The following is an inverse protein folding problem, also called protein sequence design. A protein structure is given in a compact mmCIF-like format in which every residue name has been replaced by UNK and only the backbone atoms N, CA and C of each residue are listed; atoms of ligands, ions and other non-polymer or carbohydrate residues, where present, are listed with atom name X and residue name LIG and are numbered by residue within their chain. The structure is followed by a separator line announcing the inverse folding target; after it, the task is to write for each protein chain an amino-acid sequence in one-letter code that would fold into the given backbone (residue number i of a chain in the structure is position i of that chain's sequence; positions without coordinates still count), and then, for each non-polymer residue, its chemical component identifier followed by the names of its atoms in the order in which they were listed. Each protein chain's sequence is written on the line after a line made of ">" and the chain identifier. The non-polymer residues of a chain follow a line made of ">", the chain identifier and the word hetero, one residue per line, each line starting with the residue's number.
data_IF_588105012730
#
_entry.id   IF_588105012730
#
_cell.length_a   1.000
_cell.length_b   1.000
_cell.length_c   1.000
_cell.angle_alpha   90.00
_cell.angle_beta   90.00
_cell.angle_gamma   90.00
#
_symmetry.space_group_name_H-M   'P 1'
#
loop_
_entity.id
_entity.type
_entity.pdbx_description
1 polymer ?
#
# COMPACT_ATOMS: atom_id res chain seq x y z
N UNK A 1 -58.34 3.46 48.57
CA UNK A 1 -58.04 4.60 49.11
C UNK A 1 -57.01 5.64 48.45
N UNK A 2 -57.02 6.80 47.57
CA UNK A 2 -56.26 7.22 47.00
C UNK A 2 -55.37 8.03 47.99
N UNK A 3 -56.08 8.52 49.12
CA UNK A 3 -55.78 9.46 49.95
C UNK A 3 -54.64 9.19 50.99
N UNK A 4 -54.30 7.94 51.10
CA UNK A 4 -53.14 7.21 52.15
C UNK A 4 -52.06 6.78 50.87
N UNK A 5 -51.88 7.63 49.96
CA UNK A 5 -50.37 7.59 49.01
C UNK A 5 -49.66 8.79 49.61
N UNK A 6 -48.51 8.48 50.11
CA UNK A 6 -47.66 9.57 50.48
C UNK A 6 -47.15 9.97 48.89
N UNK A 7 -46.86 11.44 49.76
CA UNK A 7 -46.30 12.38 48.27
C UNK A 7 -45.67 11.69 47.26
N UNK A 8 -45.82 11.62 45.63
CA UNK A 8 -45.01 11.36 45.40
C UNK A 8 -43.64 12.53 44.81
N UNK A 9 -43.16 12.95 44.75
CA UNK A 9 -42.32 14.09 44.03
C UNK A 9 -41.57 13.79 42.66
N UNK A 10 -41.43 12.53 42.07
CA UNK A 10 -40.84 12.28 41.04
C UNK A 10 -40.91 10.90 40.42
N UNK A 11 -41.48 10.72 39.56
CA UNK A 11 -42.26 9.43 38.92
C UNK A 11 -41.35 9.37 37.29
N UNK A 12 -40.03 8.20 37.49
CA UNK A 12 -38.81 8.02 36.68
C UNK A 12 -39.66 6.95 35.51
N UNK A 13 -39.79 7.02 34.37
CA UNK A 13 -40.36 5.51 33.51
C UNK A 13 -39.68 5.38 32.48
N UNK A 14 -38.82 4.69 33.00
CA UNK A 14 -38.17 4.11 31.71
C UNK A 14 -38.50 3.06 30.68
N UNK A 15 -38.26 4.11 29.45
CA UNK A 15 -39.16 3.68 28.45
C UNK A 15 -40.52 3.88 28.23
N UNK A 16 -41.10 3.61 26.85
CA UNK A 16 -42.77 3.65 26.32
C UNK A 16 -43.91 3.44 26.58
N UNK A 17 -43.39 2.78 28.17
CA UNK A 17 -44.65 1.74 28.24
C UNK A 17 -46.04 2.02 29.03
N UNK A 18 -46.50 3.68 28.10
CA UNK A 18 -47.64 4.15 28.21
C UNK A 18 -48.73 3.27 27.87
N UNK A 19 -48.78 1.93 27.12
CA UNK A 19 -49.45 0.95 26.96
C UNK A 19 -50.85 0.57 27.82
N UNK A 20 -49.65 0.63 29.03
CA UNK A 20 -50.63 0.39 30.77
C UNK A 20 -51.03 1.48 31.12
N UNK A 21 -50.93 2.58 30.79
CA UNK A 21 -51.70 3.70 31.19
C UNK A 21 -52.83 4.42 30.87
N UNK A 22 -53.76 4.88 31.51
CA UNK A 22 -55.08 5.24 30.68
C UNK A 22 -54.65 6.75 30.29
N UNK A 23 -55.55 6.97 29.20
CA UNK A 23 -55.35 8.30 28.59
C UNK A 23 -55.58 9.60 28.92
N UNK A 24 -56.63 9.25 30.16
CA UNK A 24 -56.20 10.75 31.55
C UNK A 24 -55.00 10.68 32.33
N UNK A 25 -54.79 9.55 32.54
CA UNK A 25 -53.11 9.64 33.66
C UNK A 25 -52.09 9.91 32.58
N UNK A 26 -51.98 9.36 31.47
CA UNK A 26 -50.91 9.71 30.44
C UNK A 26 -51.12 11.57 30.10
N UNK A 27 -52.23 11.90 30.06
CA UNK A 27 -52.69 13.43 29.43
C UNK A 27 -52.25 14.51 30.45
N UNK A 28 -52.69 14.03 32.13
CA UNK A 28 -52.42 14.83 33.24
C UNK A 28 -50.36 14.79 33.64
N UNK A 29 -50.24 13.56 33.07
CA UNK A 29 -48.79 13.19 33.60
C UNK A 29 -47.68 14.19 32.49
N UNK A 30 -47.81 14.27 31.52
CA UNK A 30 -47.92 14.80 29.68
C UNK A 30 -47.52 16.69 30.48
N UNK A 31 -48.36 16.84 31.25
CA UNK A 31 -48.34 18.32 31.25
C UNK A 31 -47.48 19.06 32.20
N UNK A 32 -46.83 17.91 33.30
CA UNK A 32 -45.74 18.20 34.01
C UNK A 32 -44.48 17.01 33.96
N UNK A 33 -44.32 16.57 32.90
CA UNK A 33 -43.31 16.02 32.55
C UNK A 33 -42.44 16.33 32.12
N UNK A 34 -40.70 15.95 32.41
CA UNK A 34 -39.47 16.72 31.80
C UNK A 34 -39.31 15.55 31.06
N UNK A 35 -38.96 15.39 29.84
CA UNK A 35 -38.01 14.50 28.67
C UNK A 35 -36.59 14.80 28.68
N UNK A 36 -35.52 13.87 29.20
CA UNK A 36 -34.62 13.90 28.83
C UNK A 36 -34.03 13.00 27.57
N UNK A 37 -32.92 13.65 26.81
CA UNK A 37 -32.44 13.17 25.68
C UNK A 37 -31.28 12.37 25.86
N UNK A 38 -30.80 11.15 25.29
CA UNK A 38 -29.92 10.20 25.37
C UNK A 38 -28.26 11.67 25.88
N UNK A 39 -27.78 11.15 27.40
CA UNK A 39 -26.50 11.55 28.07
C UNK A 39 -27.24 13.04 28.70
N UNK A 40 -28.88 13.08 28.52
CA UNK A 40 -29.41 14.53 29.32
C UNK A 40 -29.43 14.41 30.47
N UNK A 41 -28.75 15.28 31.15
CA UNK A 41 -29.15 15.00 32.79
C UNK A 41 -29.97 16.75 33.75
N UNK A 42 -30.38 16.17 34.22
CA UNK A 42 -31.54 17.63 35.00
C UNK A 42 -31.29 17.42 36.81
N UNK A 43 -31.01 18.50 37.06
CA UNK A 43 -31.19 18.64 38.76
C UNK A 43 -31.99 18.81 39.26
N UNK A 44 -32.45 17.93 40.10
CA UNK A 44 -33.74 18.24 40.85
C UNK A 44 -33.68 18.76 42.20
N UNK A 45 -34.51 19.63 42.56
CA UNK A 45 -34.36 20.30 43.57
C UNK A 45 -35.37 19.63 44.44
N UNK A 46 -35.78 19.12 45.83
CA UNK A 46 -36.73 18.83 46.54
C UNK A 46 -36.53 20.08 47.79
N UNK A 47 -37.90 20.50 48.56
CA UNK A 47 -37.21 20.81 49.80
C UNK A 47 -36.17 20.35 50.58
N UNK A 48 -35.22 20.30 51.13
CA UNK A 48 -34.17 19.82 52.12
C UNK A 48 -33.03 19.23 51.22
N UNK A 49 -33.32 18.76 49.79
CA UNK A 49 -32.20 18.18 49.24
C UNK A 49 -32.37 18.21 47.66
N UNK A 50 -31.29 18.15 46.94
CA UNK A 50 -30.88 18.24 45.47
C UNK A 50 -30.28 17.04 44.66
N UNK A 51 -30.64 16.56 44.18
CA UNK A 51 -30.09 15.18 43.44
C UNK A 51 -29.80 15.80 41.89
N UNK A 52 -29.27 14.83 40.71
CA UNK A 52 -29.11 14.87 39.33
C UNK A 52 -29.30 13.96 39.11
N UNK A 53 -29.85 13.27 38.25
CA UNK A 53 -30.97 12.61 37.10
C UNK A 53 -30.04 12.49 35.57
N UNK A 54 -29.15 11.67 35.43
CA UNK A 54 -28.48 11.41 34.32
C UNK A 54 -29.23 10.32 33.70
N UNK A 55 -29.81 10.72 31.99
CA UNK A 55 -30.24 9.39 31.38
C UNK A 55 -29.10 8.64 30.48
N UNK A 56 -28.39 7.35 31.31
CA UNK A 56 -27.55 6.61 30.62
C UNK A 56 -28.13 5.37 29.93
N UNK A 57 -27.30 5.26 28.63
CA UNK A 57 -27.99 3.88 27.93
C UNK A 57 -27.94 2.46 28.49
N UNK A 58 -28.97 2.18 28.30
CA UNK A 58 -29.64 1.10 29.06
C UNK A 58 -29.78 -0.02 27.63
N UNK A 59 -29.19 -0.68 27.44
CA UNK A 59 -28.70 -1.91 26.19
C UNK A 59 -30.29 -2.45 26.48
N UNK A 60 -31.29 -2.71 26.10
CA UNK A 60 -32.40 -4.03 26.56
C UNK A 60 -32.37 -4.70 25.49
N UNK A 61 -31.59 -6.07 25.23
CA UNK A 61 -31.98 -7.23 24.18
C UNK A 61 -33.65 -7.63 24.55
N UNK A 62 -34.70 -6.50 24.42
CA UNK A 62 -36.03 -7.43 24.25
C UNK A 62 -36.48 -7.72 23.03
N UNK A 63 -36.36 -9.11 22.92
CA UNK A 63 -37.17 -10.32 22.04
C UNK A 63 -38.23 -9.67 22.10
N UNK A 64 -38.52 -8.44 21.21
CA UNK A 64 -40.56 -8.90 20.93
C UNK A 64 -40.74 -9.94 19.90
N UNK A 65 -41.28 -10.99 20.47
CA UNK A 65 -42.01 -11.87 19.69
C UNK A 65 -43.55 -11.10 19.61
N UNK A 66 -44.40 -10.54 18.72
CA UNK A 66 -45.06 -10.03 18.06
C UNK A 66 -46.35 -11.49 17.63
N UNK A 67 -46.95 -11.56 18.42
CA UNK A 67 -47.49 -11.73 18.57
C UNK A 67 -49.14 -11.33 18.68
N UNK A 68 -49.97 -10.80 17.39
CA UNK A 68 -50.81 -9.90 17.07
C UNK A 68 -51.79 -10.32 15.51
N UNK A 69 -53.31 -11.19 16.15
CA UNK A 69 -53.60 -11.42 15.06
C UNK A 69 -54.15 -10.07 14.12
N UNK A 70 -54.26 -10.26 13.24
CA UNK A 70 -55.26 -9.69 12.82
C UNK A 70 -55.41 -8.23 11.55
N UNK A 71 -54.35 -7.75 11.21
CA UNK A 71 -54.46 -6.81 10.05
C UNK A 71 -53.09 -7.25 9.19
N UNK A 72 -53.64 -8.15 7.95
CA UNK A 72 -53.02 -7.94 6.47
C UNK A 72 -51.99 -6.87 6.39
N UNK A 73 -51.02 -7.01 7.00
CA UNK A 73 -49.83 -6.36 6.14
C UNK A 73 -49.23 -6.59 5.52
N UNK A 74 -49.22 -6.38 3.85
CA UNK A 74 -48.18 -7.27 3.28
C UNK A 74 -46.86 -7.03 3.60
N UNK A 75 -46.84 -7.80 4.33
CA UNK A 75 -45.14 -8.29 4.27
C UNK A 75 -44.63 -8.91 3.01
N UNK A 76 -43.94 -7.45 2.38
CA UNK A 76 -43.01 -8.38 1.08
C UNK A 76 -42.38 -9.48 1.88
N UNK A 77 -42.22 -10.44 1.61
CA UNK A 77 -41.19 -11.15 1.87
C UNK A 77 -39.71 -10.78 1.35
N UNK A 78 -39.03 -10.02 2.09
CA UNK A 78 -37.73 -9.74 1.13
C UNK A 78 -36.87 -10.62 1.45
N UNK A 79 -36.49 -11.38 0.93
CA UNK A 79 -35.40 -12.66 0.79
C UNK A 79 -34.70 -12.12 1.62
N UNK A 80 -34.21 -12.51 2.57
CA UNK A 80 -32.17 -12.05 3.34
C UNK A 80 -31.44 -12.72 2.96
N UNK A 81 -31.67 -13.63 1.51
CA UNK A 81 -30.63 -14.06 0.83
C UNK A 81 -29.16 -13.05 0.31
N UNK A 82 -30.07 -12.38 -0.36
CA UNK A 82 -28.84 -10.53 -1.12
C UNK A 82 -28.54 -9.86 -0.15
N UNK A 83 -28.79 -9.16 1.26
CA UNK A 83 -27.78 -8.97 1.96
C UNK A 83 -26.83 -9.86 2.64
N UNK A 84 -27.32 -11.24 2.73
CA UNK A 84 -26.51 -12.50 3.44
C UNK A 84 -25.42 -12.48 1.90
N UNK A 85 -26.15 -12.53 0.52
CA UNK A 85 -24.80 -12.57 -0.12
C UNK A 85 -23.73 -11.48 -0.42
N UNK A 86 -23.93 -10.16 -0.63
CA UNK A 86 -23.08 -9.40 -0.16
C UNK A 86 -22.58 -8.93 1.36
N UNK A 87 -22.97 -9.52 2.35
CA UNK A 87 -22.38 -9.86 3.58
C UNK A 87 -20.89 -10.85 3.40
N UNK A 88 -21.51 -12.32 2.63
CA UNK A 88 -20.84 -13.34 2.73
C UNK A 88 -19.85 -12.74 1.46
N UNK A 89 -20.09 -12.33 0.31
CA UNK A 89 -19.23 -11.70 -0.56
C UNK A 89 -17.92 -10.96 0.36
N UNK A 90 -18.47 -9.99 0.99
CA UNK A 90 -17.65 -8.63 1.49
C UNK A 90 -16.69 -9.82 2.36
N UNK A 91 -17.33 -10.59 3.15
CA UNK A 91 -16.35 -11.20 4.55
C UNK A 91 -16.07 -12.71 4.06
N UNK A 92 -16.28 -12.95 2.51
CA UNK A 92 -15.44 -14.26 1.20
C UNK A 92 -13.86 -13.21 0.88
N UNK A 93 -14.19 -11.90 0.52
CA UNK A 93 -13.02 -11.16 -0.10
C UNK A 93 -11.72 -10.61 1.55
N UNK A 94 -12.62 -10.30 2.46
CA UNK A 94 -11.89 -10.31 3.18
C UNK A 94 -11.01 -11.37 3.70
N UNK A 95 -11.49 -12.72 3.86
CA UNK A 95 -10.96 -13.93 4.41
C UNK A 95 -10.12 -14.45 3.21
N UNK A 96 -10.44 -14.17 2.35
CA UNK A 96 -10.00 -14.95 1.21
C UNK A 96 -8.47 -14.35 -0.09
N UNK A 97 -8.53 -13.57 0.11
CA UNK A 97 -7.35 -11.94 0.04
C UNK A 97 -6.52 -12.56 1.10
N UNK A 98 -6.60 -11.82 2.55
CA UNK A 98 -5.75 -12.25 2.87
C UNK A 98 -5.05 -13.83 3.18
N UNK A 99 -5.56 -14.71 3.08
CA UNK A 99 -5.97 -15.75 2.98
C UNK A 99 -4.39 -16.62 1.94
N UNK A 100 -4.95 -16.26 0.30
CA UNK A 100 -4.28 -16.27 -0.68
C UNK A 100 -2.81 -15.49 -0.64
N UNK A 101 -3.35 -14.41 0.21
CA UNK A 101 -1.64 -13.23 0.65
C UNK A 101 -0.50 -13.94 1.14
N UNK A 102 -1.20 -14.67 2.04
CA UNK A 102 -0.35 -15.30 3.53
C UNK A 102 0.52 -16.55 2.83
N UNK A 103 -0.57 -17.40 2.25
CA UNK A 103 -0.08 -18.26 1.49
C UNK A 103 0.90 -17.99 0.35
N UNK A 104 0.19 -16.99 -0.54
CA UNK A 104 1.31 -16.83 -1.87
C UNK A 104 2.93 -15.85 -1.08
N UNK A 105 2.61 -15.26 0.23
CA UNK A 105 3.73 -14.43 0.86
C UNK A 105 4.98 -15.52 1.66
N UNK A 106 4.51 -16.77 2.04
CA UNK A 106 5.02 -17.74 2.47
C UNK A 106 6.47 -18.81 1.20
N UNK A 107 5.35 -19.38 0.05
CA UNK A 107 5.66 -19.78 -1.14
C UNK A 107 6.57 -19.15 -1.61
N UNK A 108 6.43 -17.69 -1.74
CA UNK A 108 7.99 -16.75 -2.49
C UNK A 108 9.11 -16.62 -1.99
N UNK A 109 8.83 -16.92 -0.08
CA UNK A 109 10.00 -16.71 0.39
C UNK A 109 10.82 -18.17 0.50
N UNK A 110 10.31 -19.44 -0.03
CA UNK A 110 10.79 -20.56 0.01
C UNK A 110 11.68 -20.71 -1.36
N UNK A 111 11.87 -19.56 -2.31
CA UNK A 111 12.20 -19.80 -3.99
C UNK A 111 13.52 -19.55 -3.87
N UNK A 112 14.68 -19.20 -2.35
CA UNK A 112 15.46 -18.95 -2.50
C UNK A 112 16.44 -20.16 -3.07
N UNK A 113 16.52 -20.09 -4.40
CA UNK A 113 17.31 -21.30 -5.48
C UNK A 113 18.43 -20.83 -4.74
N UNK A 114 19.57 -21.81 -3.82
CA UNK A 114 21.00 -21.79 -4.15
C UNK A 114 21.11 -22.88 -5.24
N UNK A 115 21.82 -21.88 -6.09
CA UNK A 115 22.15 -22.15 -7.33
C UNK A 115 23.42 -23.31 -6.84
N UNK A 116 23.78 -24.20 -6.91
CA UNK A 116 24.89 -25.35 -7.04
C UNK A 116 25.88 -24.83 -7.59
N UNK A 117 26.89 -24.10 -6.76
CA UNK A 117 28.10 -23.67 -7.45
C UNK A 117 28.86 -24.81 -7.89
N UNK A 118 29.61 -24.98 -9.18
CA UNK A 118 30.69 -25.74 -9.82
C UNK A 118 31.78 -25.17 -8.88
N UNK A 119 32.28 -26.05 -8.38
CA UNK A 119 33.28 -26.13 -7.66
C UNK A 119 34.98 -25.98 -8.87
N UNK A 120 35.20 -24.49 -9.24
CA UNK A 120 36.84 -24.78 -10.32
C UNK A 120 37.51 -25.09 -9.88
N UNK A 121 38.42 -26.02 -9.53
CA UNK A 121 39.53 -26.96 -9.09
C UNK A 121 40.66 -25.63 -10.30
N UNK A 122 41.29 -24.44 -9.43
CA UNK A 122 42.20 -23.76 -9.78
C UNK A 122 43.38 -24.04 -8.91
N UNK A 123 44.44 -24.49 -9.78
CA UNK A 123 45.60 -24.32 -9.53
C UNK A 123 46.77 -23.35 -8.56
N UNK A 124 45.92 -22.21 -8.48
CA UNK A 124 46.08 -21.11 -7.83
C UNK A 124 45.86 -20.60 -6.11
N UNK A 125 46.17 -20.40 -5.51
CA UNK A 125 45.63 -20.19 -4.00
C UNK A 125 44.36 -19.00 -4.54
N UNK A 126 43.59 -19.61 -3.74
CA UNK A 126 42.09 -18.83 -3.87
C UNK A 126 40.98 -18.34 -2.74
N UNK A 127 40.76 -17.56 -2.24
CA UNK A 127 39.96 -17.14 -0.99
C UNK A 127 38.19 -16.87 -1.00
N UNK A 128 37.83 -17.33 -0.37
CA UNK A 128 36.52 -17.79 -0.74
C UNK A 128 36.31 -16.66 0.47
N UNK A 129 35.20 -15.78 0.08
CA UNK A 129 35.15 -14.54 0.65
C UNK A 129 32.96 -14.33 1.14
N UNK A 130 32.19 -14.74 2.23
CA UNK A 130 31.03 -14.89 2.38
C UNK A 130 30.87 -13.54 2.56
N UNK A 131 29.94 -12.83 2.00
CA UNK A 131 29.27 -11.71 1.88
C UNK A 131 27.87 -11.55 2.87
N UNK A 132 27.37 -10.67 4.09
CA UNK A 132 26.07 -10.91 4.83
C UNK A 132 26.10 -9.33 4.84
N UNK A 133 24.84 -8.77 4.59
CA UNK A 133 24.16 -7.69 5.08
C UNK A 133 24.18 -7.05 6.62
N UNK A 134 24.56 -6.86 7.33
CA UNK A 134 23.93 -6.21 8.27
C UNK A 134 23.09 -5.25 8.67
N UNK A 135 23.53 -4.08 8.09
CA UNK A 135 22.33 -2.73 8.33
C UNK A 135 22.30 -2.02 6.63
N UNK A 136 21.02 -1.80 6.23
CA UNK A 136 21.44 -0.21 5.26
C UNK A 136 20.43 0.94 6.01
N UNK A 137 20.89 1.42 5.17
CA UNK A 137 20.16 2.94 5.69
C UNK A 137 20.21 3.68 4.36
N UNK A 138 19.13 3.41 3.85
CA UNK A 138 18.27 3.92 2.80
C UNK A 138 18.34 5.28 2.04
N UNK A 139 17.63 6.05 3.32
CA UNK A 139 17.79 7.44 3.50
C UNK A 139 18.81 8.00 3.37
N UNK A 140 20.12 7.56 4.23
CA UNK A 140 21.33 7.83 3.41
C UNK A 140 22.67 7.35 2.35
N UNK A 141 21.68 6.30 1.87
CA UNK A 141 22.31 5.38 0.58
C UNK A 141 23.77 4.76 1.34
N UNK A 142 23.21 4.39 2.52
CA UNK A 142 24.70 3.58 3.15
C UNK A 142 24.27 2.04 3.20
N UNK A 143 25.13 0.99 3.18
CA UNK A 143 25.12 -0.42 3.51
C UNK A 143 25.91 -0.89 4.85
N UNK A 144 25.89 -1.69 5.39
CA UNK A 144 27.12 -2.29 6.15
C UNK A 144 27.27 -3.57 5.81
N UNK A 145 28.41 -4.18 5.20
CA UNK A 145 28.03 -4.97 4.67
C UNK A 145 29.29 -6.42 5.86
N UNK A 146 29.21 -7.52 6.29
CA UNK A 146 29.82 -8.45 7.06
C UNK A 146 30.43 -9.08 5.97
N UNK A 147 31.67 -9.20 6.24
CA UNK A 147 32.48 -10.52 5.73
C UNK A 147 33.01 -11.20 6.11
N UNK A 148 33.37 -12.39 6.57
CA UNK A 148 33.91 -13.75 6.38
C UNK A 148 34.50 -14.30 5.38
N UNK A 149 35.92 -14.46 6.06
CA UNK A 149 36.37 -15.94 5.15
C UNK A 149 35.94 -17.28 5.45
N UNK A 150 35.42 -17.64 4.36
CA UNK A 150 34.67 -18.96 4.36
C UNK A 150 36.15 -20.27 4.33
N UNK A 151 36.65 -20.21 3.42
CA UNK A 151 38.14 -20.87 2.90
C UNK A 151 39.10 -20.29 2.13
N UNK A 152 40.00 -21.09 2.47
CA UNK A 152 41.60 -20.96 1.94
C UNK A 152 41.73 -21.67 1.39
N UNK A 153 42.42 -21.75 -0.57
CA UNK A 153 42.65 -23.47 -0.62
C UNK A 153 43.83 -23.08 -0.72
N UNK A 154 44.99 -22.44 0.27
CA UNK A 154 45.85 -23.15 1.08
C UNK A 154 46.19 -24.25 2.06
N UNK A 155 46.71 -25.29 1.96
CA UNK A 155 46.52 -26.78 2.71
C UNK A 155 47.67 -26.42 4.14
N UNK A 156 49.24 -25.45 3.30
CA UNK A 156 50.20 -25.98 4.19
C UNK A 156 51.10 -24.23 4.33
N UNK A 157 51.61 -24.23 5.55
CA UNK A 157 52.61 -22.92 5.22
C UNK A 157 52.36 -21.82 4.70
N UNK A 158 50.74 -21.57 5.19
CA UNK A 158 50.08 -20.35 3.97
C UNK A 158 50.69 -19.03 5.12
N UNK A 159 51.19 -18.24 4.30
CA UNK A 159 51.39 -16.99 3.88
C UNK A 159 49.90 -15.78 4.70
N UNK A 160 50.53 -14.91 5.46
CA UNK A 160 49.43 -13.77 4.93
C UNK A 160 48.75 -13.13 3.71
N UNK A 161 47.52 -12.68 4.09
CA UNK A 161 46.73 -12.31 3.27
C UNK A 161 45.97 -10.76 3.51
N UNK A 162 46.44 -10.06 2.33
CA UNK A 162 46.10 -8.86 2.93
C UNK A 162 45.41 -8.36 2.03
N UNK A 163 43.79 -8.16 2.58
CA UNK A 163 42.53 -7.91 1.71
C UNK A 163 42.19 -6.72 1.42
N UNK A 164 41.84 -5.95 0.20
CA UNK A 164 42.18 -4.43 -0.41
C UNK A 164 40.29 -4.21 -0.99
N UNK A 165 39.81 -3.66 -0.20
CA UNK A 165 38.42 -3.00 -0.78
C UNK A 165 38.50 -1.59 -1.54
N UNK A 166 38.63 -1.38 -2.63
CA UNK A 166 38.24 -0.23 -3.05
C UNK A 166 36.75 0.05 -3.72
N UNK A 167 36.02 0.92 -2.38
CA UNK A 167 34.37 1.44 -2.39
C UNK A 167 34.71 2.61 -3.00
N UNK A 168 34.47 2.32 -4.17
CA UNK A 168 34.45 3.74 -5.08
C UNK A 168 34.17 5.48 -4.33
N UNK A 169 35.04 5.97 -4.29
CA UNK A 169 34.95 7.58 -3.42
C UNK A 169 33.28 7.97 -3.92
N UNK A 170 33.09 8.97 -3.13
CA UNK A 170 32.03 9.36 -3.37
C UNK A 170 31.77 10.23 -4.12
N UNK A 171 31.11 10.28 -5.06
CA UNK A 171 30.64 10.91 -6.71
C UNK A 171 31.35 12.19 -6.15
N UNK A 172 32.19 12.52 -7.15
CA UNK A 172 33.01 13.54 -6.87
C UNK A 172 32.16 14.92 -8.29
N UNK A 173 32.02 15.95 -7.53
CA UNK A 173 31.36 16.96 -8.46
C UNK A 173 31.66 17.17 -9.81
N UNK A 174 30.81 16.47 -10.80
CA UNK A 174 31.07 16.33 -12.37
C UNK A 174 31.81 17.75 -13.05
N UNK A 175 31.55 18.77 -11.84
CA UNK A 175 32.26 20.19 -12.59
C UNK A 175 33.96 20.13 -12.49
N UNK A 176 34.30 19.23 -11.69
CA UNK A 176 36.23 19.23 -11.82
C UNK A 176 36.65 18.46 -13.60
N UNK A 177 37.34 19.29 -14.19
CA UNK A 177 37.47 18.90 -15.51
C UNK A 177 39.01 18.14 -15.68
N UNK A 178 39.22 17.90 -14.07
CA UNK A 178 40.33 16.69 -13.56
C UNK A 178 39.85 15.14 -13.89
N UNK A 179 39.12 14.86 -14.39
CA UNK A 179 38.69 13.62 -14.40
C UNK A 179 39.35 12.42 -14.67
N UNK A 180 40.93 12.84 -15.19
CA UNK A 180 42.06 11.51 -14.88
C UNK A 180 42.09 10.48 -13.97
N UNK A 181 41.93 9.24 -14.61
CA UNK A 181 41.96 7.91 -13.90
C UNK A 181 42.26 7.93 -12.65
N UNK A 182 41.27 8.45 -11.56
CA UNK A 182 41.41 8.00 -10.31
C UNK A 182 41.87 5.98 -9.88
N UNK A 183 41.84 5.70 -10.66
CA UNK A 183 42.08 3.85 -11.19
C UNK A 183 43.72 3.73 -10.18
N UNK A 184 44.84 5.10 -10.39
CA UNK A 184 46.27 4.70 -9.96
C UNK A 184 46.51 5.35 -8.57
N UNK A 185 45.42 5.73 -7.36
CA UNK A 185 45.94 5.30 -6.12
C UNK A 185 44.83 4.79 -5.08
N UNK A 186 45.65 2.84 -5.63
CA UNK A 186 44.31 2.30 -5.02
C UNK A 186 44.86 2.17 -3.39
N UNK A 187 44.22 2.03 -2.53
CA UNK A 187 44.53 1.98 -0.81
C UNK A 187 45.51 1.36 -0.67
N UNK A 188 46.69 1.64 0.36
CA UNK A 188 47.76 1.07 0.37
C UNK A 188 47.87 0.86 1.35
N UNK A 189 46.40 0.99 2.52
CA UNK A 189 46.48 -0.13 3.58
C UNK A 189 45.28 -1.17 3.48
N UNK A 190 45.50 -2.06 3.74
CA UNK A 190 44.57 -3.59 3.63
C UNK A 190 43.57 -3.01 4.97
N UNK A 191 41.91 -3.30 4.17
CA UNK A 191 41.10 -3.25 5.47
C UNK A 191 41.14 -4.35 6.37
N UNK A 192 41.59 -5.85 5.91
CA UNK A 192 41.95 -7.01 6.75
C UNK A 192 42.97 -7.67 6.03
N UNK A 193 43.54 -8.27 7.31
CA UNK A 193 44.66 -9.35 7.16
C UNK A 193 44.11 -10.68 7.71
N UNK A 194 43.91 -11.53 6.91
CA UNK A 194 43.74 -12.70 7.32
C UNK A 194 45.16 -13.82 7.24
N UNK A 195 45.24 -14.20 8.41
CA UNK A 195 46.25 -15.32 8.82
C UNK A 195 45.77 -17.06 9.07
N UNK A 196 45.87 -17.83 8.11
CA UNK A 196 45.46 -19.12 7.69
C UNK A 196 45.79 -20.03 9.05
N UNK A 197 47.06 -19.74 9.79
CA UNK A 197 47.41 -20.68 10.74
C UNK A 197 46.69 -19.92 12.30
N UNK A 198 45.54 -19.44 11.99
CA UNK A 198 44.82 -18.92 13.45
C UNK A 198 43.73 -19.89 13.75
N UNK A 199 44.09 -21.05 13.87
CA UNK A 199 42.83 -21.87 14.53
C UNK A 199 41.70 -21.61 15.11
N UNK A 200 40.88 -21.24 14.78
CA UNK A 200 39.52 -21.60 15.93
C UNK A 200 38.84 -19.83 15.92
N UNK A 201 38.69 -19.01 14.89
CA UNK A 201 37.18 -18.30 14.65
C UNK A 201 37.09 -17.81 13.39
N UNK A 202 36.36 -17.85 12.99
CA UNK A 202 35.14 -17.01 11.98
C UNK A 202 35.75 -15.51 12.16
N UNK A 203 36.89 -14.92 11.03
CA UNK A 203 37.27 -13.73 11.47
C UNK A 203 36.62 -12.94 10.64
N UNK A 204 35.54 -12.53 11.37
CA UNK A 204 34.83 -11.04 10.60
C UNK A 204 35.01 -10.11 10.52
N UNK A 205 35.04 -8.84 9.54
CA UNK A 205 35.39 -8.31 9.13
C UNK A 205 33.89 -7.20 8.73
N UNK A 206 34.04 -5.45 8.92
CA UNK A 206 32.77 -4.99 8.34
C UNK A 206 33.63 -3.98 7.06
N UNK A 207 32.60 -3.70 6.37
CA UNK A 207 32.87 -2.53 5.91
C UNK A 207 31.57 -1.50 5.34
N UNK A 208 31.67 -0.29 5.52
CA UNK A 208 30.57 0.58 4.98
C UNK A 208 30.39 0.85 3.62
N UNK A 209 29.73 0.25 2.79
CA UNK A 209 29.11 0.65 1.40
C UNK A 209 28.46 1.03 1.23
N UNK A 210 28.62 2.38 -0.07
CA UNK A 210 27.83 3.71 -0.29
C UNK A 210 26.64 3.13 -1.51
N UNK A 211 25.77 2.97 -1.30
CA UNK A 211 24.57 2.45 -2.44
C UNK A 211 24.52 3.40 -2.82
N UNK A 212 24.70 3.23 -5.06
CA UNK A 212 24.90 4.01 -5.55
C UNK A 212 23.82 3.77 -6.59
N UNK A 213 23.17 5.23 -6.77
CA UNK A 213 21.81 5.39 -8.00
C UNK A 213 22.41 5.58 -9.28
N UNK A 214 21.98 3.61 -9.35
CA UNK A 214 22.63 3.32 -10.59
C UNK A 214 21.39 4.22 -11.81
N UNK A 215 21.70 5.54 -11.86
CA UNK A 215 20.98 6.37 -13.04
C UNK A 215 21.96 6.52 -14.42
N UNK A 216 23.11 5.49 -14.43
CA UNK A 216 23.61 5.34 -15.58
C UNK A 216 24.05 4.13 -16.39
N UNK A 217 23.76 3.91 -17.87
CA UNK A 217 24.67 3.06 -18.73
C UNK A 217 23.55 1.86 -19.11
N UNK A 218 22.83 2.32 -19.92
CA UNK A 218 23.06 1.74 -21.23
C UNK A 218 22.01 0.75 -21.15
N UNK A 219 20.79 -0.14 -20.35
CA UNK A 219 20.31 -1.22 -20.95
C UNK A 219 19.03 -0.56 -21.59
N UNK A 220 19.05 0.24 -22.63
CA UNK A 220 18.51 0.58 -23.42
C UNK A 220 17.69 -1.00 -24.15
N UNK A 221 18.48 -1.88 -24.59
CA UNK A 221 18.11 -3.00 -25.28
C UNK A 221 16.92 -3.87 -24.68
N UNK A 222 17.00 -3.54 -23.22
CA UNK A 222 15.90 -4.77 -22.25
C UNK A 222 14.57 -4.30 -22.68
N UNK A 223 14.51 -2.87 -22.81
CA UNK A 223 12.97 -2.08 -22.32
C UNK A 223 12.81 -2.56 -20.63
N UNK A 224 13.65 -2.73 -20.09
CA UNK A 224 12.74 -2.80 -18.70
C UNK A 224 13.91 -1.68 -18.24
N UNK A 225 12.91 -1.20 -17.51
CA UNK A 225 13.14 0.78 -16.72
C UNK A 225 13.86 0.13 -15.33
N UNK A 226 14.94 -0.23 -15.27
CA UNK A 226 15.20 -0.78 -14.09
C UNK A 226 14.82 0.48 -13.01
N UNK A 227 13.92 0.28 -11.96
CA UNK A 227 13.71 1.60 -11.10
C UNK A 227 14.75 1.50 -9.80
N UNK A 228 15.62 2.42 -9.98
CA UNK A 228 16.88 2.52 -8.81
C UNK A 228 16.34 3.63 -7.92
N UNK A 229 15.23 4.33 -8.44
CA UNK A 229 14.99 5.62 -7.24
C UNK A 229 14.30 5.44 -6.11
N UNK A 230 14.25 5.69 -4.98
CA UNK A 230 13.15 5.86 -4.27
C UNK A 230 11.86 6.04 -4.10
N UNK A 231 11.80 7.18 -5.17
CA UNK A 231 10.56 7.45 -5.72
C UNK A 231 9.48 6.12 -6.38
N UNK A 232 10.09 5.00 -6.91
CA UNK A 232 9.11 3.77 -6.69
C UNK A 232 9.16 2.76 -5.89
N UNK A 233 9.17 3.47 -4.20
CA UNK A 233 8.75 2.28 -3.23
C UNK A 233 7.43 1.92 -3.95
N UNK A 234 7.04 0.27 -3.02
CA UNK A 234 8.27 -0.68 -2.90
C UNK A 234 9.14 -1.05 -3.79
N UNK A 235 9.20 -0.71 -4.89
CA UNK A 235 9.53 -1.50 -6.30
C UNK A 235 11.33 -1.04 -6.52
N UNK A 236 11.74 -0.23 -5.42
CA UNK A 236 13.19 0.40 -5.39
C UNK A 236 13.83 -0.53 -5.46
N UNK A 237 15.06 -0.42 -6.75
CA UNK A 237 16.28 -1.53 -6.40
C UNK A 237 17.81 -0.48 -6.03
N UNK A 238 18.59 -0.53 -5.20
CA UNK A 238 19.40 -0.17 -5.01
C UNK A 238 20.92 -1.22 -5.45
N UNK A 239 21.97 -0.44 -6.02
CA UNK A 239 22.41 -1.50 -6.61
C UNK A 239 24.54 -0.24 -5.48
N UNK A 240 24.96 -1.47 -5.68
CA UNK A 240 26.49 -0.95 -5.20
C UNK A 240 27.49 -1.79 -6.12
N UNK A 241 28.43 -1.18 -6.61
CA UNK A 241 29.83 -2.08 -6.80
C UNK A 241 31.07 -2.01 -6.08
N UNK A 242 31.41 -3.23 -5.75
CA UNK A 242 32.64 -3.50 -4.92
C UNK A 242 33.97 -4.00 -5.57
N UNK A 243 34.97 -3.15 -5.72
CA UNK A 243 36.20 -3.52 -6.21
C UNK A 243 36.87 -4.07 -5.09
N UNK A 244 37.10 -5.27 -5.40
CA UNK A 244 37.91 -5.95 -4.42
C UNK A 244 39.44 -6.95 -4.49
N UNK A 245 40.74 -6.92 -4.06
CA UNK A 245 41.71 -7.57 -4.48
C UNK A 245 42.48 -8.18 -3.26
N UNK A 246 43.11 -8.94 -3.46
CA UNK A 246 43.81 -9.69 -2.48
C UNK A 246 45.37 -10.18 -2.66
N UNK A 247 46.16 -9.71 -1.94
CA UNK A 247 47.91 -9.97 -2.16
C UNK A 247 48.84 -10.60 -1.05
N UNK A 248 48.99 -11.54 -1.11
CA UNK A 248 50.23 -12.20 -0.39
C UNK A 248 51.03 -11.22 0.39
N UNK A 249 51.28 -11.14 1.36
CA UNK A 249 51.84 -10.30 2.49
C UNK A 249 53.44 -10.29 2.30
N UNK A 250 54.11 -11.66 1.67
CA UNK A 250 55.10 -12.04 1.91
C UNK A 250 55.91 -11.59 0.36
N UNK A 251 55.22 -12.32 -0.44
CA UNK A 251 55.81 -12.17 -1.58
C UNK A 251 55.06 -10.79 -3.01
N UNK A 252 53.88 -10.30 -1.86
CA UNK A 252 53.41 -9.20 -2.67
C UNK A 252 52.72 -9.55 -4.28
N UNK A 253 52.63 -11.15 -4.13
CA UNK A 253 51.43 -11.64 -5.17
C UNK A 253 50.22 -11.21 -5.22
N UNK A 254 49.27 -11.16 -6.20
CA UNK A 254 48.15 -11.37 -6.16
C UNK A 254 47.15 -12.53 -6.25
N UNK A 255 46.21 -12.23 -4.98
CA UNK A 255 45.61 -13.82 -5.04
C UNK A 255 43.96 -13.85 -5.65
N UNK A 256 43.33 -14.58 -6.02
CA UNK A 256 41.67 -14.70 -6.40
C UNK A 256 41.26 -14.51 -5.51
N UNK A 257 40.15 -13.44 -5.50
CA UNK A 257 39.44 -13.72 -4.52
C UNK A 257 37.68 -14.22 -4.96
N UNK A 258 37.24 -14.86 -4.56
CA UNK A 258 35.94 -15.47 -4.79
C UNK A 258 34.92 -15.23 -3.95
N UNK A 259 33.82 -14.72 -4.48
CA UNK A 259 32.64 -13.79 -3.51
C UNK A 259 31.55 -15.25 -3.40
N UNK A 260 31.01 -15.61 -2.67
CA UNK A 260 30.05 -16.27 -2.18
C UNK A 260 28.45 -15.23 -1.69
N UNK A 261 28.07 -15.54 -2.39
CA UNK A 261 26.82 -14.74 -1.63
C UNK A 261 26.04 -15.40 -0.22
N UNK A 262 25.94 -14.43 0.86
CA UNK A 262 25.09 -15.05 1.99
C UNK A 262 23.88 -15.05 1.85
N UNK A 263 23.28 -15.76 1.99
CA UNK A 263 21.37 -15.32 2.34
C UNK A 263 21.47 -14.57 3.67
N UNK A 264 21.14 -13.41 3.32
CA UNK A 264 21.16 -12.57 4.68
C UNK A 264 19.63 -11.84 4.57
N UNK A 265 18.84 -11.65 5.19
CA UNK A 265 18.30 -10.67 5.79
C UNK A 265 18.73 -9.28 6.73
N UNK A 266 18.68 -8.12 5.39
CA UNK A 266 18.89 -7.34 6.68
C UNK A 266 16.75 -6.92 7.05
N UNK A 267 16.26 -6.11 7.70
CA UNK A 267 14.98 -6.28 8.25
C UNK A 267 14.55 -5.31 7.49
N UNK A 268 13.54 -5.38 6.10
CA UNK A 268 12.90 -5.35 4.89
C UNK A 268 13.58 -4.96 3.46
N UNK A 269 14.69 -5.86 3.51
CA UNK A 269 15.74 -5.96 2.29
C UNK A 269 15.82 -7.30 2.13
N UNK A 270 16.06 -7.82 0.83
CA UNK A 270 16.45 -8.82 0.56
C UNK A 270 18.01 -8.59 -0.17
N UNK A 271 18.90 -9.14 -0.60
CA UNK A 271 19.95 -9.09 -0.74
C UNK A 271 20.76 -9.90 -1.57
N UNK A 272 20.92 -9.56 -2.49
CA UNK A 272 21.48 -10.59 -3.83
C UNK A 272 22.87 -10.08 -4.73
N UNK A 273 23.63 -10.92 -5.53
CA UNK A 273 24.79 -10.69 -6.02
C UNK A 273 24.68 -10.11 -7.30
N UNK A 274 24.56 -9.11 -8.07
CA UNK A 274 24.64 -9.37 -9.45
C UNK A 274 25.85 -8.80 -9.89
N UNK A 275 25.93 -10.02 -10.82
CA UNK A 275 27.22 -9.83 -11.44
C UNK A 275 28.52 -11.58 -11.14
N UNK A 276 28.49 -11.73 -12.11
CA UNK A 276 30.08 -13.04 -11.81
C UNK A 276 31.46 -12.17 -11.88
N UNK A 277 32.68 -12.89 -11.19
CA UNK A 277 33.65 -12.20 -11.79
C UNK A 277 33.87 -12.02 -13.16
N UNK A 278 34.36 -10.91 -13.23
CA UNK A 278 34.76 -10.19 -14.44
C UNK A 278 36.12 -10.90 -14.43
N UNK A 279 36.57 -11.58 -15.93
CA UNK A 279 37.95 -12.36 -15.97
C UNK A 279 38.53 -10.62 -16.44
N UNK A 280 38.82 -9.99 -15.39
CA UNK A 280 39.28 -9.25 -16.52
C UNK A 280 41.12 -9.97 -15.90
N UNK A 281 42.41 -9.40 -16.98
CA UNK A 281 43.50 -9.69 -16.65
C UNK A 281 44.15 -9.49 -15.36
N UNK A 282 43.61 -8.11 -14.88
CA UNK A 282 44.32 -7.63 -13.11
C UNK A 282 44.04 -8.10 -12.35
N UNK A 283 43.52 -9.25 -12.06
CA UNK A 283 43.14 -9.79 -11.21
C UNK A 283 41.96 -8.94 -9.95
N UNK A 284 41.41 -7.74 -10.71
CA UNK A 284 40.34 -7.30 -9.56
C UNK A 284 39.38 -7.94 -10.52
N UNK A 285 38.34 -8.55 -8.52
CA UNK A 285 37.20 -9.22 -8.91
C UNK A 285 36.64 -7.83 -8.72
N UNK A 286 35.38 -7.28 -8.96
CA UNK A 286 34.18 -6.74 -9.45
C UNK A 286 32.93 -7.76 -8.87
N UNK A 287 32.21 -6.62 -8.04
CA UNK A 287 30.90 -7.65 -6.70
C UNK A 287 30.27 -6.37 -7.47
N UNK A 288 28.95 -6.55 -8.41
CA UNK A 288 28.01 -5.91 -7.99
C UNK A 288 27.10 -6.68 -6.71
N UNK A 289 26.55 -5.85 -5.80
CA UNK A 289 25.42 -6.25 -4.89
C UNK A 289 24.14 -5.58 -5.41
N UNK A 290 23.25 -6.43 -5.15
CA UNK A 290 21.91 -5.78 -5.18
C UNK A 290 21.39 -5.52 -4.08
N UNK A 291 20.99 -4.68 -3.46
CA UNK A 291 19.42 -4.70 -2.23
C UNK A 291 18.24 -4.05 -3.18
N UNK A 292 17.28 -5.12 -2.84
CA UNK A 292 15.95 -5.02 -2.97
C UNK A 292 14.48 -5.11 -1.35
N UNK A 293 13.82 -4.53 -2.04
CA UNK A 293 12.98 -4.47 -0.79
C UNK A 293 12.54 -6.02 -0.61
N UNK A 294 11.77 -6.48 0.54
CA UNK A 294 11.46 -7.69 0.72
C UNK A 294 10.33 -8.22 0.30
N UNK A 295 9.87 -9.49 -0.15
CA UNK A 295 8.34 -9.42 -0.92
C UNK A 295 7.22 -9.36 -0.13
N UNK A 296 8.02 -9.84 1.36
CA UNK A 296 6.45 -9.55 2.43
C UNK A 296 6.34 -7.81 2.49
N UNK A 297 7.65 -7.08 2.72
CA UNK A 297 7.30 -4.99 2.38
C UNK A 297 6.51 -4.90 1.60
N UNK A 298 6.82 -5.64 0.20
CA UNK A 298 6.26 -5.03 -1.05
C UNK A 298 4.59 -5.59 -0.97
N UNK A 299 4.37 -6.80 -0.46
CA UNK A 299 2.98 -7.15 -0.26
C UNK A 299 2.50 -6.51 0.68
N UNK A 300 2.84 -5.91 1.76
CA UNK A 300 2.24 -5.44 2.87
C UNK A 300 1.71 -4.00 2.52
N UNK A 301 2.69 -3.07 1.50
CA UNK A 301 2.26 -1.71 1.49
C UNK A 301 1.29 -1.98 0.26
N UNK A 302 1.32 -3.10 -1.15
CA UNK A 302 0.63 -3.18 -2.09
C UNK A 302 -0.99 -3.61 -1.60
N UNK A 303 -0.97 -4.11 0.10
CA UNK A 303 -2.42 -4.39 0.79
C UNK A 303 -3.13 -3.16 1.27
N UNK A 304 -1.91 -2.38 1.93
CA UNK A 304 -2.45 -1.11 2.56
C UNK A 304 -3.25 -0.62 0.91
N UNK A 305 -2.27 -0.01 0.14
CA UNK A 305 -2.90 0.99 -1.28
C UNK A 305 -3.94 0.52 -1.30
N UNK A 306 -4.51 -0.96 -1.72
CA UNK A 306 -5.68 -1.67 -2.02
C UNK A 306 -6.88 -1.27 -0.90
N UNK A 307 -6.45 -1.72 0.38
CA UNK A 307 -7.20 -0.92 1.33
C UNK A 307 -7.98 0.93 1.44
N UNK A 308 -6.57 1.54 1.17
CA UNK A 308 -7.14 2.47 0.89
C UNK A 308 -8.54 3.22 -0.26
N UNK A 309 -8.09 2.64 -1.31
CA UNK A 309 -8.88 2.59 -2.77
C UNK A 309 -10.13 1.97 -2.21
N UNK A 310 -10.66 1.13 -1.36
CA UNK A 310 -11.75 0.18 -0.99
C UNK A 310 -12.59 1.56 -0.27
N UNK A 311 -11.95 1.52 0.81
CA UNK A 311 -12.64 2.50 1.73
C UNK A 311 -12.68 3.76 1.27
N UNK A 312 -11.95 4.22 0.27
CA UNK A 312 -12.32 5.66 -0.27
C UNK A 312 -13.68 5.41 -1.51
N UNK A 313 -13.45 4.40 -1.83
CA UNK A 313 -14.80 4.18 -2.72
C UNK A 313 -15.66 3.77 -1.92
N UNK A 314 -15.78 3.43 -0.72
CA UNK A 314 -17.01 2.88 0.09
C UNK A 314 -17.42 4.50 0.44
N UNK A 315 -16.64 5.35 1.33
CA UNK A 315 -16.94 6.64 1.34
C UNK A 315 -17.57 7.16 -0.02
N UNK A 316 -16.85 7.33 -0.83
CA UNK A 316 -17.34 8.39 -2.39
C UNK A 316 -19.11 7.84 -2.56
N UNK A 317 -18.94 6.28 -2.72
CA UNK A 317 -20.16 5.72 -2.77
C UNK A 317 -21.51 6.32 -1.80
N UNK A 318 -21.15 6.14 -0.12
CA UNK A 318 -22.27 6.93 0.29
C UNK A 318 -22.67 8.26 -0.08
N UNK A 319 -21.54 9.30 -0.59
CA UNK A 319 -21.49 10.46 -0.60
C UNK A 319 -22.53 10.85 -1.67
N UNK A 320 -22.10 9.54 -2.97
CA UNK A 320 -22.95 9.86 -3.92
C UNK A 320 -24.65 9.58 -3.47
N UNK A 321 -24.83 8.15 -2.66
CA UNK A 321 -26.28 8.05 -2.09
C UNK A 321 -26.71 8.90 -1.41
N UNK A 322 -26.48 9.73 -0.19
CA UNK A 322 -26.91 11.20 0.07
C UNK A 322 -26.80 12.13 -0.36
N UNK A 323 -26.29 12.49 -1.53
CA UNK A 323 -26.50 13.62 -2.36
C UNK A 323 -27.20 13.67 -3.64
N UNK A 324 -26.97 12.58 -4.25
CA UNK A 324 -27.72 12.71 -5.43
C UNK A 324 -29.03 12.06 -4.95
N UNK A 325 -29.12 10.79 -3.63
CA UNK A 325 -30.73 10.54 -3.88
C UNK A 325 -31.41 11.27 -2.51
N UNK A 326 -30.44 11.62 -2.21
CA UNK A 326 -31.38 13.25 -1.49
C UNK A 326 -31.29 12.15 0.24
N UNK A 327 -30.71 10.94 0.77
CA UNK A 327 -30.82 10.11 1.41
C UNK A 327 -30.90 10.64 2.92
N UNK A 328 -31.50 10.98 3.83
CA UNK A 328 -31.01 10.91 5.12
C UNK A 328 -30.00 10.74 5.98
N UNK A 329 -28.72 11.08 6.33
CA UNK A 329 -27.69 10.85 7.05
C UNK A 329 -27.39 10.98 8.14
N UNK A 330 -26.94 10.39 8.94
CA UNK A 330 -26.64 10.61 10.26
C UNK A 330 -25.19 11.39 10.93
N UNK A 331 -25.41 12.53 11.09
CA UNK A 331 -24.68 14.07 11.96
C UNK A 331 -23.13 13.01 11.93
N UNK A 332 -22.65 11.93 12.59
CA UNK A 332 -21.77 10.97 12.73
C UNK A 332 -20.96 10.46 11.30
N UNK A 333 -21.89 10.23 10.11
CA UNK A 333 -21.28 9.81 9.42
C UNK A 333 -20.54 10.92 8.06
N UNK A 334 -20.72 12.09 8.67
CA UNK A 334 -20.42 13.61 8.03
C UNK A 334 -19.01 13.59 8.27
N UNK A 335 -18.26 13.12 9.66
CA UNK A 335 -16.92 13.04 10.10
C UNK A 335 -16.06 12.22 9.45
N UNK A 336 -16.69 10.86 8.79
CA UNK A 336 -15.88 10.17 8.31
C UNK A 336 -14.89 10.55 7.78
N UNK A 337 -15.08 11.35 6.81
CA UNK A 337 -13.88 11.34 5.45
C UNK A 337 -12.70 11.95 6.14
N UNK A 338 -13.24 13.11 6.69
CA UNK A 338 -12.33 14.18 7.42
C UNK A 338 -11.60 12.89 8.36
N UNK A 339 -11.70 12.19 9.26
CA UNK A 339 -11.56 11.69 9.80
C UNK A 339 -10.22 10.31 8.98
N UNK A 340 -10.93 10.01 8.10
CA UNK A 340 -10.35 8.93 6.87
C UNK A 340 -8.71 9.89 6.63
N UNK A 341 -9.19 10.54 5.87
CA UNK A 341 -7.60 11.88 5.60
C UNK A 341 -6.49 12.03 6.39
N UNK A 342 -6.48 12.23 8.07
CA UNK A 342 -5.46 11.53 8.56
C UNK A 342 -5.37 10.29 8.69
N UNK A 343 -6.29 9.61 9.25
CA UNK A 343 -6.02 7.75 9.19
C UNK A 343 -5.16 7.07 8.08
N UNK A 344 -5.67 7.80 7.02
CA UNK A 344 -4.34 7.52 5.78
C UNK A 344 -3.18 7.64 5.79
N UNK A 345 -2.37 9.29 6.62
CA UNK A 345 -1.37 9.81 6.48
C UNK A 345 -0.64 9.04 7.12
N UNK A 346 -1.52 8.79 8.63
CA UNK A 346 -0.44 7.95 9.42
C UNK A 346 -0.65 6.48 9.34
N UNK A 347 -1.43 5.87 8.72
CA UNK A 347 -1.50 4.62 8.16
C UNK A 347 0.07 4.66 6.88
N UNK A 348 0.33 5.54 6.36
CA UNK A 348 1.18 5.65 5.15
C UNK A 348 2.40 5.51 5.69
N UNK A 349 2.68 6.36 7.06
CA UNK A 349 3.87 6.73 7.74
C UNK A 349 4.28 5.18 8.41
N UNK A 350 3.07 4.33 9.06
CA UNK A 350 3.88 2.92 9.27
C UNK A 350 4.08 2.18 8.27
N UNK A 351 4.20 2.58 6.93
CA UNK A 351 4.71 1.47 6.28
C UNK A 351 6.65 1.40 6.51
N UNK A 352 7.16 0.13 5.88
CA UNK A 352 8.43 0.03 7.14
C UNK A 352 9.29 0.64 5.59
N UNK A 353 10.49 1.01 5.92
CA UNK A 353 11.00 2.23 4.66
C UNK A 353 10.89 3.20 4.18
N UNK A 354 9.68 3.60 4.05
CA UNK A 354 8.82 4.14 3.58
C UNK A 354 10.27 5.94 3.41
N UNK A 355 9.82 6.15 2.56
CA UNK A 355 10.68 8.15 2.18
C UNK A 355 9.54 8.79 3.27
N UNK A 356 10.43 9.52 4.31
CA UNK A 356 10.08 10.73 4.55
C UNK A 356 9.07 11.50 4.29
N UNK A 357 9.60 12.27 3.11
CA UNK A 357 8.78 12.90 2.11
C UNK A 357 7.67 12.29 1.04
N UNK A 358 6.67 12.79 0.90
CA UNK A 358 5.70 12.66 -0.18
C UNK A 358 6.33 12.49 -1.53
N UNK A 359 6.01 11.28 -2.12
CA UNK A 359 6.23 11.78 -4.10
C UNK A 359 6.83 10.22 -4.12
N UNK A 360 6.46 9.38 -3.25
CA UNK A 360 6.54 7.87 -3.88
C UNK A 360 5.61 7.36 -4.79
N UNK A 361 5.58 6.17 -5.50
CA UNK A 361 5.02 6.36 -6.56
C UNK A 361 3.51 5.31 -6.36
N UNK A 362 3.43 4.77 -4.50
CA UNK A 362 2.45 4.38 -4.06
C UNK A 362 1.70 5.61 -3.68
N UNK A 363 2.29 6.79 -3.16
CA UNK A 363 1.51 7.73 -2.40
C UNK A 363 1.34 8.17 -3.65
N UNK A 364 1.56 8.14 -4.93
CA UNK A 364 1.14 8.98 -6.37
C UNK A 364 0.11 8.28 -6.64
N UNK A 365 -0.01 6.92 -6.90
CA UNK A 365 -1.32 5.96 -7.42
C UNK A 365 -2.32 5.47 -6.36
N UNK A 366 -2.01 5.31 -5.11
CA UNK A 366 -2.46 4.83 -4.09
C UNK A 366 -3.11 6.20 -3.26
N UNK A 367 -2.43 6.63 -2.40
CA UNK A 367 -2.81 7.99 -1.17
C UNK A 367 -3.32 9.07 -2.13
N UNK A 368 -2.53 9.72 -2.73
CA UNK A 368 -3.12 10.97 -3.42
C UNK A 368 -4.16 11.26 -3.97
N UNK A 369 -4.66 10.43 -4.94
CA UNK A 369 -6.12 10.37 -5.33
C UNK A 369 -7.38 9.94 -4.62
N UNK A 370 -6.66 8.88 -3.30
CA UNK A 370 -7.95 8.46 -2.08
C UNK A 370 -7.92 9.80 -1.53
N UNK A 371 -7.10 10.87 -1.09
CA UNK A 371 -7.24 12.20 -0.61
C UNK A 371 -8.01 13.19 -0.77
N UNK A 372 -7.30 13.34 -2.53
CA UNK A 372 -8.29 14.20 -3.51
C UNK A 372 -9.86 13.85 -3.05
N UNK A 373 -10.27 12.58 -3.52
CA UNK A 373 -11.56 12.21 -3.35
C UNK A 373 -12.34 12.12 -1.87
N UNK A 374 -11.48 11.74 -1.00
CA UNK A 374 -12.10 11.92 0.31
C UNK A 374 -12.52 13.06 0.50
N UNK A 375 -11.19 14.60 0.36
CA UNK A 375 -11.89 15.68 0.15
C UNK A 375 -12.87 16.35 -0.31
N UNK A 376 -12.94 16.22 -1.71
CA UNK A 376 -14.06 16.47 -2.15
C UNK A 376 -15.45 15.79 -1.52
N UNK A 377 -15.70 14.45 -1.30
CA UNK A 377 -16.59 13.49 -0.41
C UNK A 377 -16.84 14.56 0.87
N UNK A 378 -15.66 15.01 1.89
CA UNK A 378 -15.99 15.65 3.21
C UNK A 378 -16.51 16.74 2.58
N UNK A 379 -16.37 17.80 1.50
CA UNK A 379 -16.92 19.19 1.37
C UNK A 379 -18.13 19.05 1.15
N UNK A 380 -18.64 18.02 0.14
CA UNK A 380 -19.95 17.86 -0.36
C UNK A 380 -20.88 17.50 0.65
N UNK A 381 -20.39 16.17 1.29
CA UNK A 381 -21.66 15.72 2.73
C UNK A 381 -21.65 17.07 3.93
N UNK A 382 -20.21 17.59 3.90
CA UNK A 382 -20.71 19.25 4.88
C UNK A 382 -21.40 20.42 4.31
N UNK A 383 -21.47 20.47 2.84
CA UNK A 383 -22.35 21.45 1.82
C UNK A 383 -23.66 21.12 1.85
N UNK A 384 -24.29 19.42 2.02
CA UNK A 384 -25.48 19.28 2.23
C UNK A 384 -25.97 19.52 3.51
N UNK A 385 -25.14 18.81 4.29
CA UNK A 385 -25.29 19.43 6.17
C UNK A 385 -26.10 20.96 6.51
N UNK A 386 -25.06 22.02 5.88
CA UNK A 386 -25.33 23.25 6.21
C UNK A 386 -26.62 23.79 4.76
N UNK A 387 -26.63 23.12 3.98
CA UNK A 387 -27.85 23.59 2.82
C UNK A 387 -29.06 23.14 3.01
N UNK A 388 -29.29 21.80 3.51
CA UNK A 388 -30.33 21.36 3.62
C UNK A 388 -30.93 20.85 4.69
N UNK A 389 -31.83 20.96 5.30
CA UNK A 389 -32.17 20.93 6.96
C UNK A 389 -32.25 19.31 6.88
N UNK A 390 -31.05 18.32 7.80
CA UNK A 390 -30.83 17.27 8.03
C UNK A 390 -31.92 16.13 8.60
N UNK A 391 -32.32 17.36 9.47
CA UNK A 391 -33.75 16.88 10.37
C UNK A 391 -35.53 16.55 9.16
N UNK A 392 -35.35 17.41 8.52
CA UNK A 392 -36.21 17.03 7.96
C UNK A 392 -37.10 16.52 7.43
N UNK A 393 -38.20 15.69 7.99
CA UNK A 393 -38.61 14.30 7.99
C UNK A 393 -38.95 14.16 6.54
N UNK A 394 -39.04 14.84 5.44
CA UNK A 394 -39.99 14.24 4.43
C UNK A 394 -38.22 13.37 3.65
N UNK A 395 -37.26 13.74 4.10
CA UNK A 395 -35.87 13.02 3.68
C UNK A 395 -36.25 11.48 3.76
N UNK A 396 -36.45 10.45 3.03
CA UNK A 396 -36.46 9.18 2.78
C UNK A 396 -35.45 8.91 3.86
N UNK A 397 -35.73 7.64 4.63
CA UNK A 397 -34.40 7.11 5.15
C UNK A 397 -34.04 6.25 3.69
N UNK A 398 -32.15 5.94 4.16
CA UNK A 398 -31.89 5.39 3.77
C UNK A 398 -31.83 3.45 3.54
N UNK A 399 -33.04 3.47 2.96
CA UNK A 399 -33.58 1.18 2.71
C UNK A 399 -33.10 0.63 1.83
N UNK A 400 -31.81 0.03 2.03
CA UNK A 400 -31.18 -1.04 0.50
C UNK A 400 -32.01 -1.74 0.30
N UNK A 401 -33.25 -1.41 -0.07
CA UNK A 401 -34.09 -2.09 -1.10
C UNK A 401 -34.11 -1.01 -1.95
N UNK A 402 -34.95 0.21 -1.54
CA UNK A 402 -34.80 1.51 -2.14
C UNK A 402 -33.74 2.07 -2.99
N UNK A 403 -32.34 1.75 -2.41
CA UNK A 403 -31.17 2.17 -2.93
C UNK A 403 -30.78 0.71 -4.21
N UNK A 404 -31.29 -0.11 -3.90
CA UNK A 404 -31.14 -1.53 -5.13
C UNK A 404 -31.79 -0.74 -6.47
N UNK A 405 -32.95 -0.45 -5.73
CA UNK A 405 -34.26 0.17 -6.92
C UNK A 405 -33.72 0.99 -8.01
N UNK A 406 -33.28 2.01 -7.11
CA UNK A 406 -32.53 3.43 -7.86
C UNK A 406 -31.14 2.96 -8.66
N UNK A 407 -30.35 2.30 -7.48
CA UNK A 407 -29.03 1.86 -8.75
C UNK A 407 -29.43 1.11 -10.16
N UNK A 408 -30.82 0.15 -9.97
CA UNK A 408 -31.01 -0.76 -11.02
C UNK A 408 -31.86 0.01 -12.49
N UNK A 409 -32.51 1.16 -11.65
CA UNK A 409 -33.22 1.86 -12.82
C UNK A 409 -31.95 2.61 -12.95
N UNK A 410 -31.07 3.14 -12.65
CA UNK A 410 -30.04 4.11 -13.13
C UNK A 410 -29.29 3.47 -14.26
N UNK A 411 -28.46 1.79 -13.77
CA UNK A 411 -27.86 1.25 -14.55
C UNK A 411 -28.51 1.26 -15.63
N UNK A 412 -29.73 0.57 -15.92
CA UNK A 412 -30.47 0.41 -17.15
C UNK A 412 -30.60 1.94 -17.92
N UNK A 413 -30.49 2.93 -17.09
CA UNK A 413 -30.97 4.07 -17.78
C UNK A 413 -29.24 4.34 -18.49
N UNK A 414 -28.28 4.37 -17.88
CA UNK A 414 -26.58 4.38 -18.31
C UNK A 414 -26.71 3.04 -19.53
N UNK A 415 -27.15 2.23 -19.18
CA UNK A 415 -27.20 0.98 -20.47
C UNK A 415 -28.16 1.23 -21.88
N UNK A 416 -28.95 1.99 -21.64
CA UNK A 416 -29.99 2.00 -23.01
C UNK A 416 -29.35 3.39 -23.19
N UNK A 417 -28.67 4.15 -22.61
CA UNK A 417 -28.12 5.61 -23.44
C UNK A 417 -26.99 5.34 -23.82
N UNK A 418 -26.06 4.44 -23.14
CA UNK A 418 -25.05 4.16 -24.39
C UNK A 418 -24.97 3.33 -25.34
N UNK A 419 -26.03 2.48 -25.40
CA UNK A 419 -26.48 1.53 -26.21
C UNK A 419 -26.70 2.98 -27.87
N UNK A 420 -27.58 3.62 -27.08
CA UNK A 420 -27.94 4.96 -28.38
C UNK A 420 -26.58 5.64 -28.81
N UNK A 421 -25.24 6.19 -28.12
CA UNK A 421 -24.39 6.85 -28.34
C UNK A 421 -23.30 5.47 -29.40
N UNK A 422 -23.70 4.47 -28.92
CA UNK A 422 -23.06 3.74 -29.60
C UNK A 422 -23.87 3.52 -31.27
N UNK A 423 -25.39 3.40 -31.31
CA UNK A 423 -26.26 3.30 -32.46
C UNK A 423 -25.84 4.90 -33.18
N UNK A 424 -25.11 5.38 -32.68
CA UNK A 424 -25.07 6.90 -33.49
C UNK A 424 -23.95 7.02 -33.79
N UNK A 425 -23.02 6.66 -33.52
CA UNK A 425 -21.56 6.35 -33.92
C UNK A 425 -21.28 5.65 -34.73
N UNK A 426 -22.31 4.30 -34.55
CA UNK A 426 -21.78 3.67 -35.94
C UNK A 426 -22.87 4.23 -36.90
N UNK A 427 -23.92 4.98 -36.89
CA UNK A 427 -24.36 5.76 -38.07
C UNK A 427 -23.71 6.62 -38.59
N UNK A 428 -23.10 7.26 -38.09
CA UNK A 428 -22.06 8.73 -38.14
C UNK A 428 -20.79 7.82 -39.09
N UNK A 429 -20.42 6.69 -38.67
CA UNK A 429 -19.32 6.02 -39.94
C UNK A 429 -19.48 5.21 -40.57
N UNK A 430 -21.13 4.76 -40.36
CA UNK A 430 -21.81 4.29 -42.08
C UNK A 430 -21.75 5.69 -43.02
N UNK A 431 -22.29 6.85 -42.56
CA UNK A 431 -22.58 7.27 -43.17
C UNK A 431 -21.16 8.62 -44.15
N UNK A 432 -19.79 8.13 -42.99
CA UNK A 432 -18.45 8.39 -43.34
C UNK A 432 -18.00 7.79 -44.24
N UNK A 433 -18.29 7.30 -44.44
CA UNK A 433 -17.96 5.22 -45.22
C UNK A 433 -18.99 5.34 -46.33
N UNK A 434 -19.88 5.62 -46.45
CA UNK A 434 -21.11 5.94 -47.90
C UNK A 434 -20.65 6.91 -48.41
N UNK A 435 -19.67 8.35 -48.01
CA UNK A 435 -19.36 9.42 -48.65
C UNK A 435 -17.99 9.14 -49.42
N UNK A 436 -17.23 8.28 -48.82
CA UNK A 436 -16.18 7.67 -49.42
C UNK A 436 -16.40 6.84 -50.51
N UNK A 437 -17.50 6.62 -50.62
CA UNK A 437 -17.70 5.38 -52.00
C UNK A 437 -17.00 6.12 -53.20
N UNK A 438 -15.75 5.22 -53.87
CA UNK A 438 -14.46 5.61 -54.71
C UNK A 438 -15.80 6.14 -55.92
N UNK A 439 -14.88 7.52 -56.54
CA UNK A 439 -14.78 7.89 -57.58
C UNK A 439 -14.09 7.68 -58.81
N UNK A 440 -14.40 5.91 -59.16
CA UNK A 440 -14.18 5.79 -59.91
C UNK A 440 -14.36 6.03 -60.63
N UNK A 441 -13.16 6.96 -61.66
CA UNK A 441 -13.27 7.19 -63.28
C UNK A 441 -12.02 8.60 -63.41
N UNK A 442 -10.92 8.61 -62.45
CA UNK A 442 -9.95 9.01 -63.09
C UNK A 442 -8.83 8.42 -63.47
N UNK A 443 -8.99 7.72 -64.50
CA UNK A 443 -7.86 7.55 -65.33
C UNK A 443 -6.47 8.45 -65.16
N UNK A 444 -5.35 7.95 -64.30
CA UNK A 444 -4.31 8.87 -64.21
C UNK A 444 -3.09 8.23 -65.03
N UNK A 445 -2.81 9.14 -66.21
CA UNK A 445 -1.68 8.84 -67.59
C UNK A 445 -0.81 8.49 -66.93
N UNK A 446 -0.34 7.00 -66.79
CA UNK A 446 1.72 6.71 -66.67
C UNK A 446 1.92 7.48 -67.12
N UNK A 447 3.09 8.46 -66.23
CA UNK A 447 3.78 9.08 -66.50
C UNK A 447 4.93 8.08 -66.36
N UNK A 448 6.06 7.89 -67.42
CA UNK A 448 7.24 6.93 -67.56
C UNK A 448 8.65 7.95 -67.00
N UNK A 449 8.52 8.00 -65.57
CA UNK A 449 10.22 8.09 -65.04
C UNK A 449 11.24 7.45 -64.99
N UNK A 450 11.80 7.49 -66.20
CA UNK A 450 13.58 7.32 -66.39
C UNK A 450 13.98 8.35 -65.90
N UNK A 451 15.26 7.69 -65.23
CA UNK A 451 16.58 8.16 -64.56
C UNK A 451 16.46 9.49 -63.63
N UNK A 452 17.43 9.25 -62.47
CA UNK A 452 18.70 9.73 -62.08
C UNK A 452 19.39 9.48 -60.75
N UNK A 453 20.51 8.80 -61.05
CA UNK A 453 21.26 8.78 -59.46
C UNK A 453 22.52 9.48 -60.17
N UNK A 454 22.96 10.05 -59.00
CA UNK A 454 23.98 10.97 -59.02
C UNK A 454 24.56 9.69 -57.80
N UNK A 455 25.88 10.58 -58.20
CA UNK A 455 27.53 9.77 -57.75
C UNK A 455 27.69 10.16 -56.04
#
# INVERSE_FOLDING_TARGET
>A
MIEDIPEVHVIVIPHNHYDHLDNCTVSTLFKHAHTLDWWGAQRVEIPATSFKLTCTPAQHWSSMAVEGKGKKFMSRYQKPSRVFCCFITALLFTIVVPTVWITSALWIGSTGVLDNFHETESRNRSLVLFVKPLTANIASFTAVAGWSVESDTCRSDCTEVEIFFDIDPPPLNESDPGYRSYHDKARTTPIFTWNATGTGNTRNFRSKLNLLHSDDVQDYKSGHFDKHSPAYYPFDRYETSISAFARDASTNESIQLEFHPGSGFVVGLQFAIVGGPSEDANQISHIGLSLKRNTLIIVYCLVITIAFWLITLMICLIMIATVVFGFRQRNEIVVVPIGTVFTFTQLRESMPGAPKTFGDIIDLVGLLPCLILLSISAVAMVGIYLFADPDNPSRRTLSWDELENDLLHYSNRIATTSKQYVRRARFRVLKATRRRAPYNDVEIPLVDDASENPV
#
